data_IF_199916863626
#
_entry.id   IF_199916863626
#
_cell.length_a   1.000
_cell.length_b   1.000
_cell.length_c   1.000
_cell.angle_alpha   90.00
_cell.angle_beta   90.00
_cell.angle_gamma   90.00
#
_symmetry.space_group_name_H-M   'P 1'
#
loop_
_entity.id
_entity.type
_entity.pdbx_description
1 polymer ?
#
# COMPACT_ATOMS: atom_id res chain seq x y z
N UNK A 1 -18.06 18.50 1.84
CA UNK A 1 -17.21 17.53 0.86
C UNK A 1 -15.88 17.60 1.77
N UNK A 2 -16.65 15.63 1.33
CA UNK A 2 -15.12 15.12 1.80
C UNK A 2 -14.21 14.81 0.41
N UNK A 3 -13.12 15.31 0.43
CA UNK A 3 -12.27 15.40 -0.48
C UNK A 3 -11.88 13.90 -0.79
N UNK A 4 -12.15 12.96 -1.99
CA UNK A 4 -11.94 12.14 -2.65
C UNK A 4 -10.69 11.70 -3.34
N UNK A 5 -9.65 11.32 -2.40
CA UNK A 5 -8.42 11.32 -3.41
C UNK A 5 -8.10 9.89 -3.64
N UNK A 6 -7.32 9.76 -4.66
CA UNK A 6 -6.75 7.98 -5.46
C UNK A 6 -6.19 7.57 -4.29
N UNK A 7 -5.72 7.78 -2.72
CA UNK A 7 -5.65 6.68 -1.78
C UNK A 7 -6.52 6.24 -1.56
N UNK A 8 -7.61 7.49 -1.22
CA UNK A 8 -9.07 6.76 -0.45
C UNK A 8 -9.89 5.73 -1.12
N UNK A 9 -9.92 6.00 -2.61
CA UNK A 9 -10.29 4.95 -3.61
C UNK A 9 -9.76 3.96 -3.27
N UNK A 10 -8.74 3.56 -3.66
CA UNK A 10 -7.74 2.45 -3.74
C UNK A 10 -7.88 1.82 -2.12
N UNK A 11 -7.38 2.47 -1.20
CA UNK A 11 -8.23 2.25 -0.23
C UNK A 11 -9.22 1.41 0.35
N UNK A 12 -10.38 2.08 0.03
CA UNK A 12 -11.59 1.25 -0.29
C UNK A 12 -11.28 0.25 -0.82
N UNK A 13 -10.77 0.32 -2.25
CA UNK A 13 -11.22 -1.05 -2.88
C UNK A 13 -10.51 -1.92 -2.55
N UNK A 14 -9.54 -1.85 -1.66
CA UNK A 14 -8.35 -2.82 -1.25
C UNK A 14 -9.18 -3.66 0.27
N UNK A 15 -9.90 -2.73 0.72
CA UNK A 15 -10.97 -3.29 1.99
C UNK A 15 -12.13 -3.71 1.89
N UNK A 16 -13.22 -3.79 0.47
CA UNK A 16 -14.39 -4.01 0.04
C UNK A 16 -13.84 -5.39 -0.71
N UNK A 17 -12.98 -5.36 -1.13
CA UNK A 17 -12.17 -7.05 -1.54
C UNK A 17 -11.69 -7.85 -0.55
N UNK A 18 -10.91 -7.15 0.66
CA UNK A 18 -10.58 -8.16 1.93
C UNK A 18 -11.56 -8.91 2.84
N UNK A 19 -12.66 -8.77 2.63
CA UNK A 19 -14.13 -9.81 2.85
C UNK A 19 -13.59 -10.40 3.90
N UNK A 20 -13.37 -10.08 4.99
CA UNK A 20 -13.07 -10.41 6.20
C UNK A 20 -11.79 -11.42 6.35
N UNK A 21 -10.51 -11.69 5.07
CA UNK A 21 -9.63 -12.89 4.62
C UNK A 21 -8.43 -11.59 5.29
N UNK A 22 -7.45 -12.02 5.88
CA UNK A 22 -6.26 -11.58 6.94
C UNK A 22 -5.10 -11.24 5.86
N UNK A 23 -4.92 -11.58 4.49
CA UNK A 23 -4.52 -11.73 3.68
C UNK A 23 -4.51 -11.55 2.73
N UNK A 24 -5.15 -10.57 1.93
CA UNK A 24 -5.25 -10.35 0.19
C UNK A 24 -4.31 -9.75 -0.83
N UNK A 25 -4.71 -10.61 -1.54
CA UNK A 25 -3.41 -10.15 -2.44
C UNK A 25 -3.99 -9.53 -4.18
N UNK A 26 -3.36 -8.79 -4.27
CA UNK A 26 -3.50 -8.26 -5.72
C UNK A 26 -2.82 -7.99 -6.87
N UNK A 27 -3.14 -7.76 -8.05
CA UNK A 27 -2.32 -7.51 -8.92
C UNK A 27 -2.59 -6.08 -9.77
N UNK A 28 -2.44 -5.46 -9.91
CA UNK A 28 -2.74 -3.78 -10.36
C UNK A 28 -2.10 -4.02 -11.58
N UNK A 29 -2.68 -3.90 -13.26
CA UNK A 29 -2.92 -4.04 -14.62
C UNK A 29 -2.95 -2.94 -15.07
N UNK A 30 -1.97 -2.59 -16.15
CA UNK A 30 -2.18 -1.33 -16.97
C UNK A 30 -3.33 -1.28 -17.41
N UNK A 31 -4.24 -0.87 -17.77
CA UNK A 31 -5.93 -0.81 -18.65
C UNK A 31 -5.69 -0.52 -19.99
N UNK A 32 -4.46 -0.29 -20.59
CA UNK A 32 -4.24 -0.26 -22.17
C UNK A 32 -3.66 -1.14 -22.50
N UNK A 33 -2.35 -2.05 -21.44
CA UNK A 33 -1.43 -2.94 -22.17
C UNK A 33 -2.28 -4.51 -21.76
N UNK A 34 -3.21 -4.49 -20.63
CA UNK A 34 -3.47 -5.22 -19.57
C UNK A 34 -2.18 -5.78 -18.40
N UNK A 35 -1.31 -5.59 -18.97
CA UNK A 35 0.28 -5.86 -18.62
C UNK A 35 0.33 -5.79 -17.07
N UNK A 36 0.87 -6.69 -16.13
CA UNK A 36 0.88 -6.37 -14.62
C UNK A 36 1.85 -5.14 -14.35
N UNK A 37 1.77 -4.48 -13.61
CA UNK A 37 2.46 -3.04 -13.02
C UNK A 37 3.10 -2.85 -12.00
N UNK A 38 2.34 -3.72 -11.26
CA UNK A 38 2.23 -3.63 -9.40
C UNK A 38 1.44 -5.13 -9.07
N UNK A 39 2.60 -5.19 -8.02
CA UNK A 39 2.15 -6.67 -6.83
C UNK A 39 1.67 -6.01 -5.59
N UNK A 40 1.22 -5.97 -5.07
CA UNK A 40 0.37 -5.66 -3.83
C UNK A 40 0.03 -6.84 -3.09
N UNK A 41 0.19 -7.29 -1.37
CA UNK A 41 0.02 -7.53 -0.29
C UNK A 41 -0.79 -7.06 0.85
N UNK A 42 -1.90 -7.06 0.62
CA UNK A 42 -2.80 -6.46 1.83
C UNK A 42 -2.10 -7.04 3.51
N UNK A 43 -1.22 -6.16 4.04
CA UNK A 43 -1.20 -7.14 5.22
C UNK A 43 -2.31 -7.22 6.66
N UNK A 44 -2.85 -6.01 6.70
CA UNK A 44 -4.00 -5.44 7.66
C UNK A 44 -4.44 -4.30 7.36
N UNK A 45 -5.59 -4.58 7.02
CA UNK A 45 -7.23 -3.20 6.97
C UNK A 45 -7.35 -2.68 7.91
N UNK A 46 -7.10 -3.18 9.04
CA UNK A 46 -7.66 -2.59 10.56
C UNK A 46 -6.38 -1.98 11.18
N UNK A 47 -5.21 -1.56 10.49
CA UNK A 47 -4.32 -0.52 11.63
C UNK A 47 -4.61 0.77 11.36
N UNK A 48 -3.70 1.40 12.78
CA UNK A 48 -3.76 2.45 13.19
C UNK A 48 -2.24 2.67 13.02
N UNK A 49 -2.00 4.10 12.51
CA UNK A 49 -0.69 4.61 12.70
C UNK A 49 -0.91 5.97 13.95
N UNK A 50 -0.12 5.76 14.64
CA UNK A 50 0.40 7.04 15.62
C UNK A 50 1.36 7.72 15.43
N UNK A 51 1.39 9.23 15.56
CA UNK A 51 2.76 9.95 15.55
C UNK A 51 2.32 11.26 16.46
N UNK A 52 3.44 11.54 16.91
CA UNK A 52 3.79 12.20 18.06
C UNK A 52 4.97 11.90 18.81
N UNK A 53 5.57 12.70 19.82
CA UNK A 53 6.82 12.90 20.13
C UNK A 53 6.43 12.78 21.37
N UNK A 54 7.10 11.30 21.90
CA UNK A 54 7.02 11.46 23.54
C UNK A 54 8.23 12.00 24.46
N UNK A 55 8.06 13.01 24.46
CA UNK A 55 8.90 13.90 25.08
C UNK A 55 8.80 14.49 26.19
N UNK A 56 8.70 13.44 27.60
CA UNK A 56 8.51 13.57 29.00
C UNK A 56 9.38 14.70 28.99
N UNK A 57 8.70 16.11 29.21
CA UNK A 57 9.33 16.99 29.95
C UNK A 57 8.24 17.73 30.60
N UNK A 58 8.67 17.44 32.03
CA UNK A 58 7.45 17.86 32.67
C UNK A 58 6.70 18.93 32.94
N UNK A 59 5.52 18.82 33.06
CA UNK A 59 4.78 19.70 33.47
C UNK A 59 4.90 21.37 32.59
N UNK A 60 4.69 21.64 31.24
CA UNK A 60 3.68 22.95 31.07
C UNK A 60 3.55 23.21 29.66
N UNK A 61 3.81 22.23 28.53
CA UNK A 61 2.90 22.21 27.37
C UNK A 61 1.62 21.38 27.29
N UNK A 62 0.99 21.59 26.73
CA UNK A 62 -1.08 20.96 26.27
C UNK A 62 -0.12 19.40 26.03
N UNK A 63 -0.58 18.33 26.52
CA UNK A 63 -0.70 17.23 26.30
C UNK A 63 -0.73 16.84 24.74
N UNK A 64 0.63 16.78 24.25
CA UNK A 64 1.05 16.37 22.68
C UNK A 64 -0.04 15.40 22.25
N UNK A 65 -1.12 15.72 21.65
CA UNK A 65 -1.81 15.07 21.17
C UNK A 65 -1.93 14.35 20.16
N UNK A 66 -1.62 12.77 20.63
CA UNK A 66 -0.77 11.62 19.51
C UNK A 66 -2.32 11.61 18.33
N UNK A 67 -1.44 11.86 17.53
CA UNK A 67 -1.97 11.59 16.16
C UNK A 67 -2.79 10.44 15.84
N UNK A 68 -3.54 9.64 16.61
CA UNK A 68 -4.23 8.33 15.50
C UNK A 68 -4.96 8.58 14.19
N UNK A 69 -4.48 7.88 13.05
CA UNK A 69 -5.07 7.96 11.89
C UNK A 69 -5.16 6.41 11.02
N UNK A 70 -6.47 5.33 11.02
CA UNK A 70 -6.77 4.51 10.31
C UNK A 70 -5.66 4.50 8.81
N UNK A 71 -4.64 3.64 8.50
CA UNK A 71 -4.05 3.18 7.94
C UNK A 71 -4.09 2.12 7.36
N UNK A 72 -3.73 1.42 5.99
CA UNK A 72 -3.84 0.52 5.72
C UNK A 72 -2.52 -0.29 5.27
N UNK A 73 -1.74 -1.18 5.52
CA UNK A 73 -0.19 -1.56 5.79
C UNK A 73 -0.02 -2.71 4.09
N UNK A 74 0.71 -2.55 3.71
CA UNK A 74 1.09 -3.28 2.20
C UNK A 74 2.21 -3.95 2.17
N UNK A 75 2.94 -5.15 1.72
CA UNK A 75 3.88 -4.96 1.24
C UNK A 75 3.72 -4.99 -0.28
N UNK A 76 4.47 -4.08 -2.10
CA UNK A 76 4.52 -4.30 -2.91
C UNK A 76 5.71 -4.51 -3.37
N UNK A 77 5.70 -4.43 -4.82
CA UNK A 77 6.54 -4.34 -5.79
C UNK A 77 6.11 -3.96 -6.73
N UNK A 78 7.09 -2.04 -7.49
CA UNK A 78 6.88 -1.84 -8.69
C UNK A 78 7.68 -2.19 -10.06
N UNK A 79 6.70 -2.90 -11.20
CA UNK A 79 7.34 -3.76 -12.36
C UNK A 79 6.66 -2.79 -13.87
N UNK A 80 6.52 -1.56 -13.55
CA UNK A 80 6.31 -0.62 -14.44
C UNK A 80 7.35 -0.58 -15.69
N UNK A 81 9.08 -0.85 -15.61
CA UNK A 81 9.64 -1.22 -16.13
C UNK A 81 10.01 -2.48 -16.46
N UNK A 82 9.50 -3.64 -15.90
CA UNK A 82 9.70 -4.97 -15.96
C UNK A 82 10.12 -5.81 -17.36
N UNK A 83 11.21 -6.43 -17.24
CA UNK A 83 11.48 -7.19 -18.65
C UNK A 83 10.33 -8.42 -18.93
N UNK A 84 10.38 -8.83 -20.04
CA UNK A 84 9.11 -10.15 -20.61
C UNK A 84 9.43 -11.32 -19.46
N UNK A 85 10.58 -10.99 -18.65
CA UNK A 85 10.50 -12.76 -17.76
C UNK A 85 10.09 -12.48 -16.42
N UNK A 86 10.53 -11.21 -16.21
CA UNK A 86 9.69 -10.44 -15.07
C UNK A 86 8.65 -10.25 -15.04
N UNK A 87 8.17 -10.00 -15.75
CA UNK A 87 6.44 -9.75 -16.14
C UNK A 87 5.67 -11.28 -15.81
N UNK A 88 6.22 -12.40 -16.72
CA UNK A 88 5.54 -13.71 -16.28
C UNK A 88 5.91 -14.19 -15.60
N UNK A 89 7.42 -14.27 -14.40
CA UNK A 89 6.49 -14.21 -13.00
C UNK A 89 5.59 -13.96 -11.93
N UNK A 90 5.27 -12.61 -12.69
CA UNK A 90 4.30 -11.70 -11.86
C UNK A 90 2.87 -12.54 -12.04
N UNK A 91 2.73 -12.76 -13.37
CA UNK A 91 1.52 -13.70 -13.94
C UNK A 91 1.45 -15.05 -13.39
N UNK A 92 2.73 -16.08 -12.66
CA UNK A 92 2.59 -16.76 -12.46
C UNK A 92 2.57 -16.73 -10.76
N UNK A 93 2.90 -15.88 -10.03
CA UNK A 93 2.61 -15.64 -8.83
C UNK A 93 1.02 -14.95 -8.91
N UNK A 94 0.32 -14.30 -9.38
CA UNK A 94 -0.98 -14.19 -9.54
C UNK A 94 -1.72 -14.83 -9.82
N UNK A 95 -1.31 -15.78 -10.52
CA UNK A 95 -2.31 -17.18 -10.84
C UNK A 95 -2.31 -18.14 -9.54
N UNK A 96 -0.62 -18.23 -9.21
CA UNK A 96 -0.13 -19.10 -8.38
C UNK A 96 -0.98 -18.60 -6.75
N UNK A 97 -1.46 -17.47 -6.57
CA UNK A 97 -1.70 -17.52 -5.45
C UNK A 97 -3.24 -16.26 -5.25
N UNK A 98 -3.90 -16.70 -6.54
CA UNK A 98 -5.53 -16.33 -6.74
C UNK A 98 -5.69 -14.81 -6.40
N UNK A 99 -4.66 -13.85 -6.78
CA UNK A 99 -4.52 -12.74 -6.52
C UNK A 99 -5.49 -11.61 -7.39
N UNK A 100 -6.47 -10.99 -6.92
CA UNK A 100 -7.13 -10.37 -7.63
C UNK A 100 -6.81 -9.00 -8.47
N UNK A 101 -7.42 -8.35 -9.85
CA UNK A 101 -6.32 -7.82 -10.59
C UNK A 101 -7.38 -7.27 -10.63
N UNK A 102 -6.72 -5.33 -10.16
CA UNK A 102 -7.26 -4.58 -10.83
C UNK A 102 -6.81 -3.51 -11.72
N UNK A 103 -7.81 -2.96 -12.64
CA UNK A 103 -6.96 -2.19 -13.78
C UNK A 103 -7.33 -0.64 -13.51
N UNK A 104 -5.88 -0.47 -13.86
CA UNK A 104 -5.49 1.28 -13.82
C UNK A 104 -4.71 1.61 -15.05
N UNK A 105 -5.40 3.20 -14.59
CA UNK A 105 -4.67 3.89 -15.39
C UNK A 105 -2.72 3.91 -15.63
N UNK A 106 -1.76 4.26 -16.39
CA UNK A 106 -0.62 4.36 -15.92
C UNK A 106 -0.32 5.79 -15.03
N UNK A 107 -1.32 6.70 -15.34
CA UNK A 107 -1.33 7.98 -14.24
C UNK A 107 -1.42 7.50 -13.15
N UNK A 108 -2.60 6.91 -12.55
CA UNK A 108 -2.80 6.25 -11.72
C UNK A 108 -2.47 5.41 -10.50
N UNK A 109 -1.58 4.87 -11.65
CA UNK A 109 -0.15 3.67 -10.62
C UNK A 109 0.98 4.57 -10.03
N UNK A 110 1.35 5.49 -10.88
CA UNK A 110 1.84 6.15 -11.11
C UNK A 110 1.69 6.98 -9.61
N UNK A 111 0.29 7.73 -9.61
CA UNK A 111 0.09 8.38 -8.07
C UNK A 111 0.18 7.31 -6.90
N UNK A 112 -0.18 6.42 -7.56
CA UNK A 112 -0.04 4.93 -5.82
C UNK A 112 0.86 4.60 -5.48
N UNK A 113 1.62 4.52 -6.71
CA UNK A 113 3.14 4.27 -6.15
C UNK A 113 3.88 5.02 -5.26
N UNK A 114 3.63 6.82 -5.91
CA UNK A 114 3.92 8.05 -5.41
C UNK A 114 3.46 7.62 -3.70
N UNK A 115 2.54 7.40 -3.44
CA UNK A 115 2.08 7.61 -1.82
C UNK A 115 2.59 6.54 -1.26
N UNK A 116 3.22 5.23 -2.14
CA UNK A 116 3.79 3.99 -1.25
C UNK A 116 4.94 4.63 -0.99
N UNK A 117 5.56 5.23 -1.72
CA UNK A 117 7.12 5.70 -1.50
C UNK A 117 7.23 6.63 -0.32
N UNK A 118 6.54 7.79 -0.45
CA UNK A 118 6.32 8.62 0.68
C UNK A 118 6.00 8.35 1.79
N UNK A 119 5.18 7.15 2.03
CA UNK A 119 4.80 6.42 3.23
C UNK A 119 5.58 5.24 3.37
N UNK A 120 6.86 5.07 2.91
CA UNK A 120 7.99 3.79 3.21
C UNK A 120 8.71 4.30 4.58
N UNK A 121 9.54 5.73 3.90
CA UNK A 121 10.00 6.27 5.05
C UNK A 121 9.61 6.34 6.46
N UNK A 122 8.25 6.10 6.72
CA UNK A 122 7.68 6.24 8.14
C UNK A 122 8.31 4.81 9.27
N UNK A 123 8.57 4.09 8.34
CA UNK A 123 8.78 2.63 8.90
C UNK A 123 10.42 2.89 9.31
N UNK A 124 11.38 2.10 10.55
CA UNK A 124 12.31 1.84 10.61
C UNK A 124 12.84 1.03 9.72
N UNK A 125 14.12 1.59 9.30
CA UNK A 125 15.40 0.69 8.26
C UNK A 125 14.70 -0.95 8.35
N UNK A 126 14.86 -1.52 9.29
CA UNK A 126 14.95 -2.67 9.55
C UNK A 126 13.98 -3.17 9.02
N UNK A 127 12.99 -2.64 9.16
CA UNK A 127 11.71 -3.54 8.34
C UNK A 127 10.67 -2.38 7.03
N UNK A 128 11.95 -2.33 6.20
CA UNK A 128 11.43 -1.77 4.84
C UNK A 128 11.48 -2.46 4.20
N UNK A 129 11.85 -4.24 3.74
CA UNK A 129 11.12 -5.19 3.31
C UNK A 129 11.37 -6.23 3.36
N UNK A 130 10.26 -7.09 2.92
CA UNK A 130 10.36 -8.79 3.07
C UNK A 130 9.80 -9.85 1.67
N UNK A 131 11.06 -10.78 1.69
CA UNK A 131 10.86 -10.95 0.28
C UNK A 131 11.24 -10.18 -0.95
N UNK A 132 11.61 -9.10 -0.82
CA UNK A 132 12.02 -8.69 -2.14
C UNK A 132 10.76 -7.06 -2.51
N UNK A 133 9.66 -7.52 -1.37
CA UNK A 133 8.71 -6.32 -0.93
C UNK A 133 9.01 -5.78 -0.19
N UNK A 134 8.26 -4.15 -0.76
CA UNK A 134 8.85 -2.74 -0.14
C UNK A 134 7.42 -3.01 0.88
N UNK A 135 7.61 -2.79 2.15
CA UNK A 135 6.81 -2.40 3.25
C UNK A 135 6.65 -0.86 3.01
N UNK A 136 5.22 -0.32 2.73
CA UNK A 136 4.36 0.75 2.77
C UNK A 136 3.24 0.67 3.64
N UNK A 137 2.14 1.86 3.20
CA UNK A 137 0.67 2.06 4.06
C UNK A 137 0.47 3.04 3.41
N UNK A 138 -0.99 3.14 3.22
CA UNK A 138 -1.93 4.22 2.78
C UNK A 138 -2.94 4.80 3.84
N UNK A 139 -3.30 6.01 3.45
CA UNK A 139 -3.83 6.67 4.79
C UNK A 139 -5.50 6.33 4.13
N UNK A 140 -6.53 5.89 5.18
CA UNK A 140 -7.47 5.83 5.04
C UNK A 140 -8.45 6.91 5.23
#
# INVERSE_FOLDING_TARGET
MLKYTMGKMFANRLVECANDESLFRFVIRDLTTKSPVLQIILLNPDTWSCSGNCSDTEDKDPVHKLKLQPIIKVLYSDFHNATESQSRLIEEWATKNSAESIFMSTRQTQELVGLFISAKDLYPPSCTSFQGLILSSLQW
#
